data_IF_545024632538
#
_entry.id   IF_545024632538
#
_cell.length_a   1.000
_cell.length_b   1.000
_cell.length_c   1.000
_cell.angle_alpha   90.00
_cell.angle_beta   90.00
_cell.angle_gamma   90.00
#
_symmetry.space_group_name_H-M   'P 1'
#
loop_
_entity.id
_entity.type
_entity.pdbx_description
1 polymer ?
#
# COMPACT_ATOMS: atom_id res chain seq x y z
N UNK A 1 2.53 -26.49 23.97
CA UNK A 1 2.43 -25.53 22.90
C UNK A 1 2.16 -24.22 22.99
N UNK A 2 3.09 -23.11 22.80
CA UNK A 2 2.13 -21.79 23.47
C UNK A 2 1.30 -21.82 22.40
N UNK A 3 0.09 -21.01 22.88
CA UNK A 3 -0.82 -20.68 21.75
C UNK A 3 -0.35 -19.96 20.90
N UNK A 4 -0.81 -20.01 19.28
CA UNK A 4 -0.64 -19.16 18.67
C UNK A 4 -1.23 -17.38 18.75
N UNK A 5 -0.85 -16.58 18.74
CA UNK A 5 -1.59 -15.14 18.52
C UNK A 5 -2.49 -15.14 17.37
N UNK A 6 -3.73 -14.60 17.71
CA UNK A 6 -4.83 -14.30 17.01
C UNK A 6 -4.46 -12.95 16.63
N UNK A 7 -4.78 -12.75 14.85
CA UNK A 7 -4.39 -11.67 14.35
C UNK A 7 -5.80 -11.16 13.56
N UNK A 8 -6.34 -10.79 13.74
CA UNK A 8 -7.63 -10.10 12.72
C UNK A 8 -6.78 -9.06 12.02
N UNK A 9 -6.83 -8.96 10.37
CA UNK A 9 -6.86 -7.96 9.65
C UNK A 9 -8.28 -7.75 8.72
N UNK A 10 -8.53 -6.23 9.13
CA UNK A 10 -9.60 -5.89 8.39
C UNK A 10 -9.47 -4.97 7.37
N UNK A 11 -9.54 -4.92 6.02
CA UNK A 11 -8.83 -4.32 5.23
C UNK A 11 -9.74 -4.08 3.90
N UNK A 12 -10.60 -2.67 3.42
CA UNK A 12 -11.83 -2.25 2.78
C UNK A 12 -10.68 -2.52 1.44
N UNK A 13 -11.85 -2.89 0.49
CA UNK A 13 -11.50 -2.87 -0.87
C UNK A 13 -10.64 -4.30 -1.38
N UNK A 14 -10.22 -4.90 -0.45
CA UNK A 14 -9.75 -5.99 -0.03
C UNK A 14 -10.65 -7.52 -0.45
N UNK A 15 -11.77 -7.28 -0.72
CA UNK A 15 -12.52 -8.70 -1.38
C UNK A 15 -12.03 -9.42 -2.58
N UNK A 16 -11.03 -8.55 -3.21
CA UNK A 16 -11.24 -9.12 -4.71
C UNK A 16 -9.65 -9.72 -4.57
N UNK A 17 -8.53 -9.62 -3.54
CA UNK A 17 -7.18 -10.01 -3.23
C UNK A 17 -7.22 -11.52 -2.97
N UNK A 18 -8.36 -12.44 -2.86
CA UNK A 18 -8.02 -13.28 -2.07
C UNK A 18 -6.66 -14.14 -2.30
N UNK A 19 -6.04 -14.14 -3.18
CA UNK A 19 -4.90 -15.41 -3.74
C UNK A 19 -4.08 -14.24 -2.73
N UNK A 20 -3.44 -13.02 -2.71
CA UNK A 20 -2.81 -12.28 -1.96
C UNK A 20 -2.74 -13.04 -0.58
N UNK A 21 -4.16 -12.56 0.09
CA UNK A 21 -4.22 -13.12 1.78
C UNK A 21 -3.93 -14.56 1.98
N UNK A 22 -4.10 -15.36 0.80
CA UNK A 22 -4.17 -17.19 1.11
C UNK A 22 -2.52 -17.07 1.22
N UNK A 23 -1.55 -16.75 0.13
CA UNK A 23 -0.15 -16.71 0.06
C UNK A 23 0.22 -15.88 1.19
N UNK A 24 -0.09 -15.11 2.15
CA UNK A 24 -0.19 -14.59 3.11
C UNK A 24 -0.18 -15.38 4.25
N UNK A 25 -1.01 -16.16 4.54
CA UNK A 25 -1.78 -17.11 5.70
C UNK A 25 -1.07 -17.95 5.42
N UNK A 26 -0.57 -18.51 4.45
CA UNK A 26 0.48 -19.78 4.32
C UNK A 26 1.73 -19.41 4.82
N UNK A 27 2.22 -18.24 4.23
CA UNK A 27 3.53 -17.81 4.57
C UNK A 27 3.40 -17.77 6.56
N UNK A 28 2.41 -16.95 6.90
CA UNK A 28 2.71 -16.98 8.58
C UNK A 28 2.24 -17.83 9.22
N UNK A 29 1.79 -18.97 8.85
CA UNK A 29 0.98 -20.28 9.39
C UNK A 29 1.72 -20.34 10.68
N UNK A 30 3.20 -20.81 10.61
CA UNK A 30 3.77 -20.85 12.06
C UNK A 30 3.97 -19.65 12.92
N UNK A 31 3.18 -18.81 12.27
CA UNK A 31 4.28 -17.63 13.38
C UNK A 31 2.77 -17.09 14.33
N UNK A 32 1.65 -17.22 13.62
CA UNK A 32 0.24 -16.45 13.83
C UNK A 32 -0.86 -17.20 13.39
N UNK A 33 -1.65 -17.43 14.11
CA UNK A 33 -3.42 -17.34 13.60
C UNK A 33 -3.68 -15.67 12.97
N UNK A 34 -3.93 -16.27 11.18
CA UNK A 34 -4.28 -14.45 10.56
C UNK A 34 -5.96 -14.95 9.94
N UNK A 35 -6.78 -14.24 10.73
CA UNK A 35 -8.01 -13.75 10.24
C UNK A 35 -8.06 -12.70 9.29
N UNK A 36 -8.43 -12.61 8.03
CA UNK A 36 -8.95 -11.30 6.77
C UNK A 36 -10.26 -11.55 6.58
N UNK A 37 -10.74 -10.19 6.98
CA UNK A 37 -11.92 -9.65 7.21
C UNK A 37 -11.77 -8.51 6.05
N UNK A 38 -13.22 -7.93 5.44
CA UNK A 38 -13.56 -6.93 4.00
C UNK A 38 -14.45 -6.08 5.35
N UNK A 39 -14.43 -4.52 4.46
CA UNK A 39 -15.36 -3.46 5.03
C UNK A 39 -16.94 -4.28 4.69
N UNK A 40 -16.88 -5.44 4.10
CA UNK A 40 -18.34 -6.08 3.74
C UNK A 40 -18.45 -6.98 4.87
N UNK A 41 -17.83 -8.01 5.85
CA UNK A 41 -17.99 -8.38 6.38
C UNK A 41 -18.26 -7.65 7.85
N UNK A 42 -17.94 -6.27 8.38
CA UNK A 42 -18.59 -5.19 9.06
C UNK A 42 -19.60 -4.58 8.59
N UNK A 43 -19.95 -4.69 7.45
CA UNK A 43 -21.14 -4.06 6.92
C UNK A 43 -22.54 -5.12 6.63
N UNK A 44 -22.47 -6.48 6.60
CA UNK A 44 -23.23 -7.33 7.23
C UNK A 44 -23.17 -7.98 8.82
N UNK A 45 -22.37 -7.45 9.58
CA UNK A 45 -22.13 -7.81 10.60
C UNK A 45 -22.00 -9.45 10.97
N UNK A 46 -21.45 -9.91 10.60
CA UNK A 46 -20.96 -11.13 10.53
C UNK A 46 -20.71 -12.02 11.85
N UNK A 47 -21.49 -13.00 12.40
CA UNK A 47 -21.09 -13.28 13.65
C UNK A 47 -19.41 -13.75 13.75
N UNK A 48 -18.95 -14.23 12.20
CA UNK A 48 -17.91 -15.35 12.49
C UNK A 48 -16.52 -13.79 12.98
N UNK A 49 -16.82 -12.75 12.00
CA UNK A 49 -15.91 -11.56 11.85
C UNK A 49 -16.52 -10.63 13.70
N UNK A 50 -17.66 -11.06 14.26
CA UNK A 50 -17.21 -10.40 15.50
C UNK A 50 -16.32 -11.16 16.28
N UNK A 51 -16.92 -12.35 16.43
CA UNK A 51 -15.93 -13.51 16.91
C UNK A 51 -14.48 -12.97 17.09
N UNK A 52 -14.19 -13.14 15.31
CA UNK A 52 -12.52 -12.92 15.21
C UNK A 52 -12.06 -11.59 15.89
N UNK A 53 -12.93 -10.42 15.93
CA UNK A 53 -12.55 -9.21 16.58
C UNK A 53 -12.34 -9.40 17.76
N UNK A 54 -13.06 -9.99 18.73
CA UNK A 54 -13.58 -10.46 20.28
C UNK A 54 -12.48 -11.27 20.57
N UNK A 55 -12.09 -12.27 20.15
CA UNK A 55 -11.07 -13.01 20.45
C UNK A 55 -9.42 -12.80 19.78
N UNK A 56 -9.52 -11.63 19.09
CA UNK A 56 -8.06 -11.27 18.12
C UNK A 56 -6.99 -10.66 19.35
N UNK A 57 -5.76 -10.86 19.75
CA UNK A 57 -4.83 -10.54 20.56
C UNK A 57 -4.18 -9.18 19.43
N UNK A 58 -4.33 -9.18 18.09
CA UNK A 58 -4.15 -8.01 17.68
C UNK A 58 -5.11 -7.71 16.78
N UNK A 59 -5.52 -6.29 16.03
CA UNK A 59 -6.46 -6.14 15.11
C UNK A 59 -5.73 -4.93 14.25
N UNK A 60 -5.60 -5.24 13.13
CA UNK A 60 -5.03 -4.96 11.71
C UNK A 60 -6.03 -4.11 11.03
N UNK A 61 -6.74 -2.63 10.50
CA UNK A 61 -7.38 -2.00 9.92
C UNK A 61 -6.89 -0.84 9.00
N UNK A 62 -7.37 -1.00 7.91
CA UNK A 62 -6.84 -0.24 6.66
C UNK A 62 -8.22 0.31 5.91
N UNK A 63 -8.31 1.38 5.07
CA UNK A 63 -9.54 1.60 4.40
C UNK A 63 -10.89 0.96 4.99
N UNK A 64 -10.79 1.33 6.36
CA UNK A 64 -12.71 1.54 6.44
C UNK A 64 -13.34 2.97 7.07
N UNK A 65 -14.46 3.24 6.17
CA UNK A 65 -14.48 4.65 5.73
C UNK A 65 -16.27 4.98 6.11
N UNK A 66 -17.04 3.91 6.83
CA UNK A 66 -18.17 4.12 6.63
C UNK A 66 -18.33 4.29 8.28
N UNK A 67 -19.02 5.06 8.82
CA UNK A 67 -19.39 5.17 10.43
C UNK A 67 -20.08 4.10 10.95
N UNK A 68 -20.97 3.65 10.41
CA UNK A 68 -21.35 2.06 10.97
C UNK A 68 -20.83 1.30 10.94
N UNK A 69 -19.84 1.15 10.02
CA UNK A 69 -18.71 0.00 10.05
C UNK A 69 -17.80 0.25 11.32
N UNK A 70 -17.39 1.42 11.81
CA UNK A 70 -16.55 1.77 13.07
C UNK A 70 -17.47 1.90 14.15
N UNK A 71 -18.78 2.19 14.13
CA UNK A 71 -19.39 1.95 15.40
C UNK A 71 -19.68 0.62 15.79
N UNK A 72 -20.18 -0.44 14.37
CA UNK A 72 -20.10 -1.97 14.98
C UNK A 72 -19.18 -2.19 15.15
N UNK A 73 -17.86 -2.00 15.24
CA UNK A 73 -16.34 -2.63 15.36
C UNK A 73 -15.82 -2.18 16.86
N UNK A 74 -16.37 -1.13 17.23
CA UNK A 74 -16.42 -0.12 18.22
C UNK A 74 -16.97 -1.42 19.53
N UNK A 75 -17.98 -2.01 19.53
CA UNK A 75 -19.53 -2.36 19.96
C UNK A 75 -18.65 -3.84 19.94
N UNK A 76 -17.97 -4.76 18.97
CA UNK A 76 -16.96 -5.92 19.43
C UNK A 76 -16.15 -5.60 19.82
N UNK A 77 -15.09 -4.50 20.02
CA UNK A 77 -13.80 -4.16 21.18
C UNK A 77 -14.54 -4.01 22.28
N UNK A 78 -15.54 -3.43 22.58
CA UNK A 78 -16.00 -3.25 23.69
C UNK A 78 -16.65 -4.68 24.91
N UNK A 79 -16.65 -5.25 24.01
CA UNK A 79 -17.08 -6.94 24.44
C UNK A 79 -16.08 -7.48 24.58
N UNK A 80 -14.95 -7.57 24.19
CA UNK A 80 -13.91 -8.00 24.17
C UNK A 80 -13.23 -8.18 25.88
N UNK A 81 -12.93 -9.33 26.19
CA UNK A 81 -12.38 -9.68 27.26
C UNK A 81 -10.79 -9.15 27.95
N UNK A 82 -10.16 -9.26 26.59
CA UNK A 82 -8.83 -8.98 26.61
C UNK A 82 -8.21 -7.84 25.90
N UNK A 83 -7.09 -6.77 26.63
CA UNK A 83 -6.40 -5.96 26.10
C UNK A 83 -6.00 -6.46 24.42
N UNK A 84 -6.19 -5.48 23.73
CA UNK A 84 -5.63 -5.54 22.36
C UNK A 84 -4.67 -4.24 21.96
N UNK A 85 -3.70 -5.25 20.96
CA UNK A 85 -2.39 -4.31 20.27
C UNK A 85 -3.49 -4.25 19.44
N UNK A 86 -3.86 -2.34 19.06
CA UNK A 86 -4.73 -1.84 17.26
C UNK A 86 -3.99 -0.90 16.65
N UNK A 87 -3.94 -1.57 15.42
CA UNK A 87 -3.39 -0.76 14.62
C UNK A 87 -4.24 -0.07 13.07
N UNK A 88 -4.30 1.02 13.35
CA UNK A 88 -5.33 1.38 11.72
C UNK A 88 -4.85 2.86 11.17
N UNK A 89 -5.21 2.47 10.08
CA UNK A 89 -4.93 3.06 9.12
C UNK A 89 -5.48 3.89 7.74
N UNK A 90 -5.24 4.58 7.16
CA UNK A 90 -5.69 5.37 6.34
C UNK A 90 -7.76 5.13 5.78
N UNK A 91 -8.09 5.12 7.37
CA UNK A 91 -9.61 4.81 7.70
C UNK A 91 -10.18 6.40 8.41
N UNK A 92 -11.26 6.56 8.19
CA UNK A 92 -11.68 7.79 8.93
C UNK A 92 -11.19 7.93 10.28
N UNK A 93 -11.22 9.30 10.59
CA UNK A 93 -11.04 9.70 11.99
C UNK A 93 -11.10 8.68 13.52
N UNK A 94 -12.61 8.29 13.00
CA UNK A 94 -13.38 7.93 14.44
C UNK A 94 -12.78 6.73 14.61
N UNK A 95 -12.02 5.87 13.44
CA UNK A 95 -11.36 4.28 13.32
C UNK A 95 -9.98 4.66 13.60
N UNK A 96 -9.74 5.84 13.72
CA UNK A 96 -8.21 6.67 13.60
C UNK A 96 -8.08 6.44 15.05
N UNK A 97 -8.85 6.91 15.85
CA UNK A 97 -9.16 7.15 16.96
C UNK A 97 -8.70 5.87 17.74
N UNK A 98 -9.39 4.85 17.38
CA UNK A 98 -8.72 3.67 18.29
C UNK A 98 -7.46 2.92 17.90
N UNK A 99 -6.38 3.35 17.39
CA UNK A 99 -5.61 3.28 17.30
C UNK A 99 -4.82 3.10 19.03
N UNK A 100 -4.43 1.50 18.96
CA UNK A 100 -3.81 1.63 20.85
C UNK A 100 -2.24 0.60 20.36
N UNK A 101 -1.02 0.82 20.67
CA UNK A 101 0.11 0.44 20.38
C UNK A 101 0.93 0.21 21.33
N UNK A 102 0.80 -0.39 22.23
CA UNK A 102 1.53 -0.30 22.99
C UNK A 102 1.16 0.85 24.52
N UNK A 103 2.47 1.85 24.38
CA UNK A 103 2.33 3.13 25.27
C UNK A 103 1.91 4.13 23.94
N UNK A 104 1.91 3.86 22.67
CA UNK A 104 1.77 4.73 21.67
C UNK A 104 -0.33 4.92 21.45
N UNK A 105 -0.70 5.84 21.86
CA UNK A 105 -2.36 5.82 21.65
C UNK A 105 -3.02 7.18 20.75
N UNK A 106 -3.24 6.84 20.41
CA UNK A 106 -4.17 8.17 19.41
C UNK A 106 -5.82 8.58 19.84
N UNK A 107 -5.54 9.60 20.84
CA UNK A 107 -7.13 10.21 21.44
C UNK A 107 -7.42 11.43 20.79
N UNK A 108 -8.52 11.84 20.89
CA UNK A 108 -9.46 12.58 20.01
C UNK A 108 -8.95 14.03 21.21
N UNK A 109 -8.33 14.80 19.43
CA UNK A 109 -7.76 16.48 19.77
C UNK A 109 -6.19 16.21 20.67
N UNK A 110 -5.92 14.69 20.64
CA UNK A 110 -4.29 14.69 21.26
C UNK A 110 -3.60 13.72 20.37
N UNK A 111 -2.85 14.37 19.11
CA UNK A 111 -2.40 12.87 18.43
C UNK A 111 -0.90 12.71 19.63
N UNK A 112 -0.84 11.34 20.13
CA UNK A 112 0.09 10.47 20.79
C UNK A 112 1.66 10.79 19.85
N UNK A 113 1.86 11.58 19.30
CA UNK A 113 3.10 12.06 18.78
C UNK A 113 3.76 12.28 19.23
N UNK A 114 5.69 12.39 18.71
CA UNK A 114 6.33 12.96 19.63
C UNK A 114 6.28 14.24 19.22
N UNK A 115 6.38 15.37 20.12
CA UNK A 115 6.61 17.38 19.80
C UNK A 115 7.93 17.45 18.32
N UNK A 116 9.05 16.42 18.57
CA UNK A 116 9.66 16.70 17.70
C UNK A 116 8.92 16.26 16.42
N UNK A 117 8.23 15.41 16.13
CA UNK A 117 7.26 14.94 14.65
C UNK A 117 5.94 15.52 14.61
N UNK A 118 5.31 16.21 15.63
CA UNK A 118 4.46 17.43 15.67
C UNK A 118 4.51 18.87 15.17
N UNK A 119 6.04 18.76 15.34
CA UNK A 119 6.75 19.86 14.36
C UNK A 119 7.16 19.85 13.15
N UNK A 120 7.21 18.50 13.11
CA UNK A 120 7.59 19.02 11.29
C UNK A 120 6.51 18.34 10.63
N UNK A 121 5.23 17.80 11.29
CA UNK A 121 4.05 17.99 10.99
C UNK A 121 3.06 19.12 10.52
N UNK A 122 3.16 20.14 11.72
CA UNK A 122 2.88 21.50 11.72
C UNK A 122 3.65 22.16 10.34
N UNK A 123 4.84 21.93 10.53
CA UNK A 123 5.80 22.80 9.00
C UNK A 123 4.95 22.17 7.89
N UNK A 124 4.71 20.85 7.46
CA UNK A 124 4.16 20.16 6.29
C UNK A 124 2.65 20.91 6.01
N UNK A 125 1.71 21.70 6.74
CA UNK A 125 0.65 21.73 6.83
C UNK A 125 0.30 23.54 7.10
N UNK A 126 1.94 24.09 6.96
CA UNK A 126 1.85 24.98 7.58
C UNK A 126 1.34 26.15 8.75
N UNK A 127 1.03 25.01 9.68
CA UNK A 127 0.65 25.78 11.13
C UNK A 127 -1.07 25.29 11.06
N UNK A 128 -2.29 25.14 10.02
CA UNK A 128 -3.13 24.98 10.25
C UNK A 128 -3.20 23.62 11.15
N UNK A 129 -4.17 23.81 12.25
CA UNK A 129 -4.50 22.62 13.48
C UNK A 129 -5.28 21.81 12.70
N UNK A 130 -6.37 22.66 11.99
CA UNK A 130 -7.63 22.21 11.58
C UNK A 130 -7.49 20.77 10.67
N UNK A 131 -5.61 20.89 10.18
CA UNK A 131 -5.16 20.19 9.03
C UNK A 131 -4.54 18.91 9.87
N UNK A 132 -4.40 18.55 11.01
CA UNK A 132 -3.74 17.37 11.48
C UNK A 132 -3.68 16.11 11.35
N UNK A 133 -4.87 15.71 10.63
CA UNK A 133 -4.91 14.59 9.81
C UNK A 133 -4.24 14.74 8.41
N UNK A 134 -4.64 15.48 7.92
CA UNK A 134 -3.64 15.88 6.58
C UNK A 134 -2.28 16.17 6.30
N UNK A 135 -1.95 16.61 8.05
CA UNK A 135 -0.25 16.92 8.06
C UNK A 135 0.01 15.10 8.16
N UNK A 136 -0.65 14.51 9.46
CA UNK A 136 -0.26 12.98 9.19
C UNK A 136 -0.38 12.58 7.60
N UNK A 137 -0.77 12.49 6.93
CA UNK A 137 -0.84 11.91 5.96
C UNK A 137 0.31 12.19 5.25
N UNK A 138 0.66 13.59 5.09
CA UNK A 138 1.91 14.34 4.67
C UNK A 138 3.30 13.87 5.22
N UNK A 139 2.56 13.84 6.86
CA UNK A 139 3.91 13.02 7.46
C UNK A 139 4.31 11.45 7.42
N UNK A 140 3.54 11.21 7.10
CA UNK A 140 3.34 9.35 5.60
C UNK A 140 4.45 9.41 4.92
N UNK A 141 3.97 10.58 4.12
CA UNK A 141 4.58 10.27 3.06
C UNK A 141 6.14 10.88 3.07
N UNK A 142 6.63 11.34 4.12
CA UNK A 142 7.90 11.91 4.38
C UNK A 142 8.72 11.07 5.58
N UNK A 143 7.90 9.49 5.65
CA UNK A 143 8.05 9.14 6.54
C UNK A 143 9.50 8.02 6.92
N UNK A 144 10.22 7.74 5.82
CA UNK A 144 12.04 7.11 6.22
C UNK A 144 12.47 8.50 6.27
N UNK A 145 12.22 9.71 6.42
CA UNK A 145 13.01 10.70 6.86
C UNK A 145 12.95 10.68 8.27
N UNK A 146 11.88 10.47 8.53
CA UNK A 146 11.68 10.55 10.27
C UNK A 146 11.47 9.75 10.83
N UNK A 147 11.68 8.50 10.48
CA UNK A 147 12.42 7.48 11.60
C UNK A 147 13.11 7.69 12.23
N UNK A 148 14.41 7.78 11.51
CA UNK A 148 15.87 7.97 12.27
C UNK A 148 15.56 8.77 12.72
N UNK A 149 14.99 9.80 13.06
CA UNK A 149 14.99 11.08 13.92
C UNK A 149 13.93 10.69 15.18
N UNK A 150 13.46 9.75 15.13
CA UNK A 150 12.59 9.02 16.06
C UNK A 150 13.09 8.76 17.26
N UNK A 151 12.90 9.50 18.69
CA UNK A 151 13.73 9.32 20.17
C UNK A 151 13.36 7.41 20.35
N UNK A 152 14.70 7.08 21.01
CA UNK A 152 14.49 5.93 21.15
C UNK A 152 13.23 5.24 22.01
N UNK A 153 12.92 6.29 23.22
CA UNK A 153 11.81 6.45 23.99
C UNK A 153 10.18 6.45 23.40
N UNK A 154 10.35 6.67 22.51
CA UNK A 154 9.20 6.70 21.47
C UNK A 154 9.39 5.54 20.32
N UNK A 155 9.21 4.17 21.05
CA UNK A 155 9.68 2.64 20.75
C UNK A 155 8.35 2.42 19.94
N UNK A 156 7.08 2.91 20.62
CA UNK A 156 5.75 2.07 19.61
C UNK A 156 5.32 3.09 18.70
N UNK A 157 5.83 4.28 18.75
CA UNK A 157 5.44 5.34 18.03
C UNK A 157 6.25 4.68 16.73
N UNK A 158 7.58 4.32 16.97
CA UNK A 158 8.75 4.05 15.87
C UNK A 158 7.68 3.28 15.34
N UNK A 159 7.74 1.61 16.01
CA UNK A 159 6.94 0.90 15.69
C UNK A 159 5.64 0.91 14.83
N UNK A 160 4.97 1.40 15.14
CA UNK A 160 3.48 2.26 14.18
C UNK A 160 3.47 2.81 12.73
N UNK A 161 4.74 3.34 12.47
CA UNK A 161 5.57 3.95 11.71
C UNK A 161 6.15 2.68 10.75
N UNK A 162 6.98 1.91 11.63
CA UNK A 162 7.11 0.75 11.18
C UNK A 162 6.39 -0.19 9.76
N UNK A 163 5.14 -0.47 11.50
CA UNK A 163 4.21 -1.31 10.34
C UNK A 163 3.30 -0.38 9.09
N UNK A 164 3.53 0.67 9.09
CA UNK A 164 2.62 1.41 8.22
C UNK A 164 3.88 1.39 7.10
N UNK A 165 4.96 1.57 7.41
CA UNK A 165 5.97 1.75 6.08
C UNK A 165 5.88 0.13 5.23
N UNK A 166 6.06 -1.24 6.03
CA UNK A 166 5.62 -2.50 5.53
C UNK A 166 3.91 -2.39 4.51
N UNK A 167 3.39 -1.71 4.81
CA UNK A 167 2.14 -2.10 4.42
C UNK A 167 2.04 -1.08 3.45
N UNK A 168 2.82 0.03 3.60
CA UNK A 168 2.71 1.00 1.64
C UNK A 168 3.01 0.39 0.54
N UNK A 169 4.21 -0.73 1.12
CA UNK A 169 4.97 -1.86 -0.41
C UNK A 169 4.08 -2.64 0.26
N UNK A 170 2.76 -2.89 -0.67
CA UNK A 170 1.81 -4.70 -0.15
C UNK A 170 2.37 -5.64 -1.08
N UNK A 171 3.71 -6.17 -0.84
CA UNK A 171 4.23 -7.51 -1.27
C UNK A 171 3.65 -8.59 -0.41
N UNK A 172 3.43 -9.80 -0.66
CA UNK A 172 3.31 -10.67 0.07
C UNK A 172 4.03 -10.62 1.27
N UNK A 173 5.51 -10.67 1.03
CA UNK A 173 6.78 -10.54 1.87
C UNK A 173 6.46 -9.27 2.72
N UNK A 174 6.56 -8.01 2.17
CA UNK A 174 6.29 -7.16 2.88
C UNK A 174 5.27 -7.36 4.37
N UNK A 175 4.07 -7.81 3.71
CA UNK A 175 3.02 -7.92 4.71
C UNK A 175 2.79 -9.08 5.98
N UNK A 176 3.45 -10.33 5.24
CA UNK A 176 4.24 -11.14 6.32
C UNK A 176 4.92 -10.20 7.36
N UNK A 177 6.21 -9.77 6.87
CA UNK A 177 7.51 -8.73 8.10
C UNK A 177 6.27 -7.86 8.55
N UNK A 178 5.76 -7.42 8.06
CA UNK A 178 4.48 -6.94 9.22
C UNK A 178 4.03 -7.44 10.01
N UNK A 179 3.23 -8.32 10.25
CA UNK A 179 2.72 -9.35 10.87
C UNK A 179 4.08 -9.55 12.09
N UNK A 180 5.03 -10.11 11.55
CA UNK A 180 6.20 -10.31 12.10
C UNK A 180 7.00 -9.13 13.23
N UNK A 181 6.83 -8.48 12.84
CA UNK A 181 6.95 -6.99 13.15
C UNK A 181 6.69 -7.04 14.87
N UNK A 182 4.92 -6.76 14.41
CA UNK A 182 3.89 -6.99 15.52
C UNK A 182 4.67 -7.88 16.43
N UNK A 183 4.07 -9.34 16.24
CA UNK A 183 4.51 -10.94 16.90
C UNK A 183 5.93 -10.18 17.58
N UNK A 184 6.69 -10.46 17.29
CA UNK A 184 8.39 -9.57 17.70
C UNK A 184 7.98 -8.32 18.85
N UNK A 185 7.42 -7.70 18.80
CA UNK A 185 7.40 -6.47 19.40
C UNK A 185 6.22 -5.99 20.21
N UNK A 186 5.31 -6.84 20.72
CA UNK A 186 3.72 -6.87 21.13
C UNK A 186 3.54 -8.78 22.15
N UNK A 187 4.39 -9.37 21.08
CA UNK A 187 3.88 -10.89 21.59
C UNK A 187 5.06 -11.73 21.97
N UNK A 188 6.04 -10.95 22.22
CA UNK A 188 7.47 -11.79 22.77
C UNK A 188 7.77 -13.13 21.93
N UNK A 189 7.20 -13.12 20.31
CA UNK A 189 7.69 -14.06 19.72
C UNK A 189 8.90 -14.15 18.91
N UNK A 190 9.79 -15.07 18.93
CA UNK A 190 10.94 -15.38 18.18
C UNK A 190 10.60 -15.41 16.77
N UNK A 191 10.83 -14.70 16.13
CA UNK A 191 10.62 -14.48 14.67
C UNK A 191 11.35 -13.37 13.96
N UNK A 192 12.07 -13.72 12.95
CA UNK A 192 12.62 -12.86 12.11
C UNK A 192 12.01 -12.01 11.15
N UNK A 193 12.51 -10.86 11.23
CA UNK A 193 11.81 -9.95 10.30
C UNK A 193 12.44 -9.48 9.58
N UNK A 194 12.30 -9.51 8.31
CA UNK A 194 13.33 -8.90 7.23
C UNK A 194 13.17 -7.86 6.65
N UNK A 195 14.28 -7.07 6.18
CA UNK A 195 13.11 -5.65 6.02
C UNK A 195 13.10 -5.29 4.54
N UNK A 196 12.25 -4.35 4.27
CA UNK A 196 10.92 -3.78 3.58
C UNK A 196 11.79 -4.36 2.18
N UNK A 197 10.89 -4.85 1.31
CA UNK A 197 11.36 -4.50 0.05
C UNK A 197 10.90 -3.62 -0.56
N UNK A 198 11.66 -2.75 -1.11
CA UNK A 198 11.25 -1.33 -1.75
C UNK A 198 10.95 -1.68 -3.68
N UNK A 199 9.76 -1.35 -3.90
CA UNK A 199 9.34 -1.58 -5.55
C UNK A 199 9.22 0.16 -5.74
N UNK A 200 9.47 -0.29 -6.90
CA UNK A 200 9.53 1.49 -7.36
C UNK A 200 8.37 1.78 -7.49
N UNK A 201 7.86 3.22 -7.22
CA UNK A 201 6.84 4.07 -7.49
C UNK A 201 6.33 3.75 -9.02
N UNK A 202 7.32 4.20 -9.82
CA UNK A 202 7.15 3.78 -11.30
C UNK A 202 8.43 3.36 -12.14
N UNK A 203 8.07 2.86 -12.99
CA UNK A 203 9.22 2.13 -13.91
C UNK A 203 8.78 1.26 -14.94
N UNK A 204 9.50 0.41 -16.07
CA UNK A 204 9.56 -0.63 -17.17
C UNK A 204 9.73 -2.00 -15.55
N UNK A 205 8.98 -2.61 -16.39
CA UNK A 205 8.97 -4.20 -16.43
C UNK A 205 8.93 -5.48 -17.41
N UNK A 206 9.56 -6.62 -17.42
CA UNK A 206 9.51 -7.41 -18.24
C UNK A 206 9.42 -8.64 -17.30
N UNK A 207 9.05 -9.87 -17.95
CA UNK A 207 8.70 -11.04 -17.22
C UNK A 207 10.04 -11.62 -16.98
N UNK A 208 10.84 -11.48 -18.17
CA UNK A 208 12.04 -12.05 -18.49
C UNK A 208 13.22 -11.44 -17.72
N UNK A 209 13.13 -10.27 -17.53
CA UNK A 209 13.72 -9.11 -16.57
C UNK A 209 13.51 -9.72 -14.71
N UNK A 210 15.14 -9.36 -14.25
CA UNK A 210 14.97 -9.72 -12.89
C UNK A 210 14.54 -8.91 -11.78
N UNK A 211 14.96 -7.62 -12.83
CA UNK A 211 14.71 -6.46 -11.71
C UNK A 211 14.21 -5.42 -12.50
N UNK A 212 13.20 -4.48 -11.90
CA UNK A 212 12.53 -3.66 -12.54
C UNK A 212 13.07 -2.58 -12.65
N UNK A 213 13.24 -1.76 -14.31
CA UNK A 213 13.98 -0.73 -14.42
C UNK A 213 13.01 0.79 -13.95
N UNK A 214 14.38 1.51 -13.50
CA UNK A 214 14.21 2.79 -12.70
C UNK A 214 14.33 4.02 -14.39
N UNK A 215 14.55 3.66 -15.39
CA UNK A 215 14.58 4.79 -16.60
C UNK A 215 14.56 3.62 -17.82
N UNK A 216 14.19 4.14 -18.76
CA UNK A 216 13.82 4.04 -20.33
C UNK A 216 15.43 3.41 -20.86
N UNK A 217 16.66 4.08 -20.79
CA UNK A 217 17.90 3.57 -21.12
C UNK A 217 18.20 1.97 -20.57
N UNK A 218 18.14 1.78 -19.60
CA UNK A 218 18.24 0.55 -18.92
C UNK A 218 17.79 -0.45 -19.08
N UNK A 219 16.52 -0.29 -19.65
CA UNK A 219 15.48 -0.77 -20.27
C UNK A 219 15.67 -0.97 -21.20
N UNK A 220 16.07 -0.19 -22.32
CA UNK A 220 16.40 -0.61 -23.94
C UNK A 220 17.42 -1.43 -24.02
N UNK A 221 18.01 -1.14 -22.84
CA UNK A 221 20.12 -1.54 -23.01
C UNK A 221 19.67 -2.91 -23.03
N UNK A 222 18.88 -3.62 -21.93
CA UNK A 222 18.65 -5.00 -21.58
C UNK A 222 18.20 -5.32 -22.58
N UNK A 223 16.79 -4.94 -23.44
CA UNK A 223 15.73 -5.47 -24.46
C UNK A 223 17.06 -5.68 -25.29
N UNK A 224 17.91 -4.32 -25.57
CA UNK A 224 19.00 -5.10 -27.28
C UNK A 224 19.57 -6.01 -26.77
N UNK A 225 19.88 -6.67 -25.45
CA UNK A 225 21.22 -7.77 -25.08
C UNK A 225 19.94 -8.89 -25.94
N UNK A 226 18.47 -9.11 -25.80
CA UNK A 226 17.67 -9.98 -25.81
C UNK A 226 17.38 -9.85 -27.82
N UNK A 227 17.83 -9.00 -28.24
CA UNK A 227 17.68 -8.77 -29.86
C UNK A 227 16.92 -7.96 -30.21
N UNK A 228 16.25 -7.35 -29.54
CA UNK A 228 15.38 -6.02 -29.59
C UNK A 228 15.73 -4.85 -30.10
N UNK A 229 15.34 -4.21 -30.96
CA UNK A 229 15.54 -2.96 -31.93
C UNK A 229 14.24 -2.28 -32.06
N UNK A 230 14.00 -1.42 -31.19
CA UNK A 230 13.33 -0.55 -30.89
C UNK A 230 12.90 0.65 -32.45
N UNK A 231 14.00 0.41 -32.95
CA UNK A 231 14.00 0.98 -34.59
C UNK A 231 13.34 0.27 -35.51
N UNK A 232 13.29 -0.55 -35.53
CA UNK A 232 12.90 -1.84 -36.80
C UNK A 232 11.18 -2.16 -36.26
N UNK A 233 10.75 -1.34 -35.17
CA UNK A 233 9.04 -2.30 -35.36
C UNK A 233 7.91 -1.46 -34.85
N UNK A 234 7.02 -1.80 -35.01
CA UNK A 234 5.92 -0.55 -33.94
C UNK A 234 6.23 -0.61 -32.43
N UNK A 235 6.13 0.67 -32.12
CA UNK A 235 6.57 0.95 -30.31
C UNK A 235 5.23 1.29 -29.80
N UNK A 236 4.71 0.04 -28.60
CA UNK A 236 3.57 -0.07 -27.89
C UNK A 236 4.00 0.36 -26.54
N UNK A 237 3.68 1.21 -26.18
CA UNK A 237 3.47 1.40 -24.52
C UNK A 237 2.14 0.71 -23.64
N UNK A 238 2.39 0.00 -23.13
CA UNK A 238 1.37 -0.06 -21.63
C UNK A 238 1.58 0.44 -20.49
N UNK A 239 0.49 1.24 -19.70
CA UNK A 239 0.45 1.34 -18.67
C UNK A 239 -0.26 0.91 -17.89
N UNK A 240 -0.03 0.37 -16.49
CA UNK A 240 -0.98 -0.51 -15.60
C UNK A 240 -0.39 -0.37 -13.89
N UNK A 241 -1.14 -0.34 -13.41
CA UNK A 241 -0.74 -0.49 -12.08
C UNK A 241 0.28 -1.35 -11.47
N UNK A 242 1.30 -0.42 -10.84
CA UNK A 242 2.02 -1.22 -9.61
C UNK A 242 1.56 -2.49 -8.67
N UNK A 243 0.24 -2.27 -8.35
CA UNK A 243 -0.59 -3.18 -7.37
C UNK A 243 -1.12 -4.19 -8.57
N UNK A 244 -1.34 -4.02 -9.28
CA UNK A 244 -1.55 -5.25 -10.07
C UNK A 244 -0.28 -5.75 -10.52
N UNK A 245 0.53 -5.39 -10.82
CA UNK A 245 1.89 -5.89 -11.20
C UNK A 245 2.30 -6.89 -9.65
N UNK A 246 2.41 -6.43 -8.69
CA UNK A 246 2.74 -7.10 -7.67
C UNK A 246 2.01 -7.98 -7.12
N UNK A 247 0.36 -8.30 -7.56
CA UNK A 247 -0.94 -9.12 -6.87
C UNK A 247 -1.18 -9.54 -8.01
N UNK A 248 -1.25 -9.42 -9.45
CA UNK A 248 -2.34 -10.11 -10.33
C UNK A 248 -0.75 -9.85 -11.68
N UNK A 249 0.39 -10.46 -12.16
CA UNK A 249 0.97 -9.86 -13.07
C UNK A 249 0.43 -11.00 -14.30
N UNK A 250 0.21 -11.92 -14.45
CA UNK A 250 -0.15 -13.02 -14.96
C UNK A 250 -1.15 -12.54 -16.49
N UNK A 251 -2.01 -11.81 -16.00
CA UNK A 251 -2.39 -11.07 -17.54
C UNK A 251 -1.35 -9.78 -18.24
N UNK A 252 -0.52 -9.15 -16.74
CA UNK A 252 0.17 -8.28 -17.39
C UNK A 252 1.05 -9.13 -18.28
N UNK A 253 2.14 -9.86 -18.21
CA UNK A 253 2.79 -11.31 -18.22
C UNK A 253 2.18 -11.85 -19.95
N UNK A 254 1.05 -12.02 -19.73
CA UNK A 254 0.65 -12.64 -21.01
C UNK A 254 0.16 -11.94 -22.00
N UNK A 255 0.01 -10.27 -21.86
CA UNK A 255 0.05 -9.10 -22.59
C UNK A 255 1.26 -8.70 -22.83
N UNK A 256 2.07 -8.71 -22.31
CA UNK A 256 3.87 -8.10 -22.70
C UNK A 256 4.31 -9.15 -23.87
N UNK A 257 4.05 -10.86 -23.76
CA UNK A 257 4.36 -11.99 -24.16
C UNK A 257 3.38 -11.67 -25.61
N UNK A 258 2.63 -11.81 -25.44
CA UNK A 258 1.24 -12.17 -26.93
C UNK A 258 1.97 -10.61 -27.74
N UNK A 259 2.21 -9.30 -27.52
CA UNK A 259 2.37 -8.35 -28.16
C UNK A 259 3.85 -8.34 -28.78
N UNK A 260 4.92 -8.83 -28.07
CA UNK A 260 6.31 -9.51 -28.36
C UNK A 260 6.28 -10.34 -29.49
N UNK A 261 5.19 -11.40 -29.74
CA UNK A 261 5.24 -12.38 -30.23
C UNK A 261 4.62 -12.21 -31.68
N UNK A 262 4.23 -10.80 -31.72
CA UNK A 262 3.71 -10.57 -33.01
C UNK A 262 4.42 -9.45 -33.47
N UNK A 263 5.47 -9.20 -32.83
CA UNK A 263 6.61 -8.26 -33.38
C UNK A 263 6.38 -6.64 -33.15
N UNK A 264 5.54 -6.77 -31.94
CA UNK A 264 5.62 -4.95 -31.29
C UNK A 264 6.14 -4.54 -30.30
N UNK A 265 7.50 -3.70 -30.31
CA UNK A 265 8.47 -3.64 -29.45
C UNK A 265 7.10 -2.65 -28.34
N UNK A 266 7.65 -3.93 -27.02
CA UNK A 266 6.31 -3.14 -26.05
C UNK A 266 7.54 -2.26 -25.52
N UNK A 267 6.59 -1.10 -24.80
CA UNK A 267 7.63 -0.47 -23.27
C UNK A 267 6.23 -0.72 -22.26
N UNK A 268 6.53 -1.42 -21.17
CA UNK A 268 5.83 -2.00 -20.33
C UNK A 268 5.70 -0.77 -19.05
N UNK A 269 5.35 -0.30 -19.29
CA UNK A 269 5.27 0.71 -17.68
C UNK A 269 4.50 0.35 -16.85
N UNK A 270 5.12 0.83 -15.35
CA UNK A 270 3.86 0.71 -14.09
C UNK A 270 4.14 1.82 -13.29
N UNK A 271 3.10 1.93 -12.79
CA UNK A 271 2.53 3.06 -12.33
C UNK A 271 1.74 3.02 -10.80
N UNK A 272 2.24 3.85 -9.17
CA UNK A 272 1.53 3.45 -8.11
C UNK A 272 0.45 4.12 -8.50
N UNK A 273 -0.01 5.27 -9.01
CA UNK A 273 -1.06 5.61 -9.85
C UNK A 273 -1.21 6.99 -10.24
N UNK A 274 -0.80 8.07 -9.48
CA UNK A 274 -0.89 9.38 -9.93
C UNK A 274 0.51 9.39 -10.42
N UNK A 275 1.67 9.17 -10.54
CA UNK A 275 2.33 9.39 -11.66
C UNK A 275 2.29 9.02 -12.70
N UNK A 276 1.26 8.27 -13.24
CA UNK A 276 0.95 8.04 -14.73
C UNK A 276 1.05 9.00 -15.77
N UNK A 277 1.05 10.08 -15.55
CA UNK A 277 1.02 11.54 -16.39
C UNK A 277 2.46 11.82 -16.53
N UNK A 278 3.33 11.92 -15.01
CA UNK A 278 4.69 11.85 -15.37
C UNK A 278 5.17 10.99 -16.54
N UNK A 279 5.05 9.86 -16.20
CA UNK A 279 5.79 8.78 -16.88
C UNK A 279 5.35 8.92 -18.17
N UNK A 280 4.60 8.86 -18.59
CA UNK A 280 3.84 9.03 -20.32
C UNK A 280 4.40 10.18 -20.66
N UNK A 281 4.44 11.62 -19.88
CA UNK A 281 5.31 13.03 -20.42
C UNK A 281 6.79 12.49 -20.53
N UNK A 282 7.44 12.72 -19.69
CA UNK A 282 8.64 12.43 -19.38
C UNK A 282 9.88 11.37 -19.65
N UNK A 283 8.91 9.85 -19.85
CA UNK A 283 9.56 9.46 -20.31
C UNK A 283 9.15 8.74 -22.01
N UNK A 284 7.83 8.26 -21.87
CA UNK A 284 7.51 7.48 -22.99
C UNK A 284 7.21 8.57 -24.13
N UNK A 285 7.12 9.86 -24.18
CA UNK A 285 6.84 10.65 -25.06
C UNK A 285 8.49 10.99 -26.19
N UNK A 286 9.25 10.68 -25.21
CA UNK A 286 10.32 10.78 -25.97
C UNK A 286 11.17 9.99 -27.05
N UNK A 287 10.47 7.99 -26.64
CA UNK A 287 10.49 7.48 -27.51
C UNK A 287 9.78 7.01 -29.05
N UNK A 288 9.07 8.34 -28.72
CA UNK A 288 7.73 7.83 -30.28
C UNK A 288 6.79 7.01 -30.50
N UNK A 289 6.77 6.76 -29.13
CA UNK A 289 5.63 5.28 -29.43
C UNK A 289 4.26 5.46 -30.38
N UNK A 290 3.89 4.88 -31.02
CA UNK A 290 2.73 4.75 -31.91
C UNK A 290 1.55 4.74 -31.09
N UNK A 291 1.33 3.87 -30.11
CA UNK A 291 0.18 3.37 -29.02
C UNK A 291 0.91 3.47 -27.76
N UNK A 292 -0.14 4.27 -26.93
CA UNK A 292 -0.16 3.63 -25.47
C UNK A 292 -1.79 3.33 -24.94
N UNK A 293 -1.25 2.22 -24.92
CA UNK A 293 -2.61 1.04 -24.22
C UNK A 293 -2.98 1.38 -22.60
N UNK A 294 -3.79 2.12 -22.32
CA UNK A 294 -3.83 2.45 -20.69
C UNK A 294 -5.06 1.21 -20.09
N UNK A 295 -4.13 0.57 -19.59
CA UNK A 295 -4.99 -0.63 -18.52
C UNK A 295 -5.22 -0.76 -17.16
N UNK A 296 -5.05 1.43 -16.84
CA UNK A 296 -5.31 1.00 -15.43
C UNK A 296 -6.57 1.36 -15.58
N UNK A 297 -7.31 1.64 -16.35
CA UNK A 297 -8.94 2.00 -16.43
C UNK A 297 -9.38 2.74 -15.84
N UNK A 298 -8.41 3.78 -15.30
CA UNK A 298 -8.43 5.31 -14.86
C UNK A 298 -7.73 6.29 -16.04
N UNK A 299 -8.20 7.71 -15.70
CA UNK A 299 -7.33 9.13 -16.40
C UNK A 299 -6.38 8.89 -15.83
N UNK A 300 -5.15 9.67 -16.71
CA UNK A 300 -3.67 9.89 -16.66
C UNK A 300 -3.53 10.82 -15.79
N UNK A 301 -4.74 11.36 -15.70
CA UNK A 301 -4.60 12.83 -14.56
C UNK A 301 -5.77 12.63 -14.22
N UNK A 302 -5.71 12.94 -12.61
CA UNK A 302 -7.01 12.74 -11.86
C UNK A 302 -7.29 11.13 -11.42
N UNK A 303 -7.06 10.58 -10.57
CA UNK A 303 -7.73 9.63 -10.01
C UNK A 303 -9.40 9.76 -9.77
N UNK A 304 -10.03 8.72 -8.86
CA UNK A 304 -11.08 8.80 -7.84
C UNK A 304 -11.62 10.31 -7.53
N UNK A 305 -10.68 10.47 -6.53
CA UNK A 305 -10.53 11.70 -6.20
C UNK A 305 -10.07 13.35 -7.01
N UNK A 306 -9.73 12.53 -7.86
CA UNK A 306 -9.64 14.29 -8.42
C UNK A 306 -10.05 14.49 -9.63
N UNK A 307 -10.86 13.54 -10.35
CA UNK A 307 -11.85 13.67 -11.19
C UNK A 307 -13.69 14.76 -11.20
N UNK A 308 -13.47 15.38 -10.10
CA UNK A 308 -14.50 16.07 -9.41
C UNK A 308 -15.15 17.06 -10.88
N UNK A 309 -14.18 17.11 -11.83
CA UNK A 309 -14.13 18.61 -13.02
C UNK A 309 -13.22 17.66 -14.36
N UNK A 310 -13.96 16.99 -14.96
CA UNK A 310 -13.47 16.68 -15.99
C UNK A 310 -12.96 17.58 -16.99
N UNK A 311 -11.83 17.08 -17.56
CA UNK A 311 -11.27 19.00 -18.43
C UNK A 311 -10.92 20.06 -17.95
N UNK A 312 -10.72 19.51 -16.36
CA UNK A 312 -9.59 21.19 -15.87
C UNK A 312 -8.10 20.71 -16.13
N UNK A 313 -7.30 19.40 -16.65
CA UNK A 313 -6.04 19.39 -16.75
C UNK A 313 -5.87 19.62 -18.68
N UNK A 314 -7.28 20.10 -19.41
CA UNK A 314 -6.70 20.56 -21.16
C UNK A 314 -5.45 20.67 -20.35
N UNK A 315 -4.95 21.76 -20.40
CA UNK A 315 -4.15 22.39 -20.79
C UNK A 315 -2.33 20.69 -20.85
N UNK A 316 -2.47 19.62 -19.81
CA UNK A 316 -1.51 19.10 -19.78
C UNK A 316 -1.69 17.74 -20.88
N UNK A 317 -3.34 17.90 -21.67
CA UNK A 317 -3.43 17.10 -22.87
C UNK A 317 -2.31 17.54 -24.14
N UNK A 318 -1.85 19.08 -24.05
CA UNK A 318 -0.82 19.44 -24.85
C UNK A 318 0.36 19.33 -24.46
N UNK A 319 0.39 18.96 -23.70
CA UNK A 319 1.98 18.56 -23.25
C UNK A 319 2.38 16.95 -23.36
N UNK A 320 0.69 16.17 -23.80
CA UNK A 320 1.27 14.68 -23.58
C UNK A 320 0.51 14.20 -25.46
#
# INVERSE_FOLDING_TARGET
MAQRRKITAIVGLEQYNAGLWRKIKNMLDKDAELIQLSDVDLEKQNPEAATAIREADCVFMSMINFKEQIDWFKEQLDQASNEKTIFIFESMPEAMALTKVGSYQVTEGKSGMPDMVKKIAKMLVKGRDEDALYGYMKLMKIMRTILPLVPNKAKDFKNWLMVYSYWLQPTPENIVNMFRLILREYFDSDVKVEPIVDVPNMGLYHPDAKEYFKDVKSFKSWSKKRGVNFDKSQKMALLFFRKHLLQEKTYIDNTIRTLEKHGVNVFPAFVMGVEGHVLVRDWLMKEKIDLLVNMMGFGLVGGPAGSTKPGTAADARHEI
#
